data_IF_465488558561
#
_entry.id   IF_465488558561
#
_cell.length_a   1.000
_cell.length_b   1.000
_cell.length_c   1.000
_cell.angle_alpha   90.00
_cell.angle_beta   90.00
_cell.angle_gamma   90.00
#
_symmetry.space_group_name_H-M   'P 1'
#
loop_
_entity.id
_entity.type
_entity.pdbx_description
1 polymer ?
#
# COMPACT_ATOMS: atom_id res chain seq x y z
N UNK A 1 -1.18 29.56 7.18
CA UNK A 1 -0.62 29.08 8.58
C UNK A 1 -1.48 28.51 9.36
N UNK A 2 -3.40 28.44 9.44
CA UNK A 2 -4.16 28.04 10.10
C UNK A 2 -4.37 26.79 9.38
N UNK A 3 -3.96 26.18 8.34
CA UNK A 3 -4.53 25.22 7.33
C UNK A 3 -3.61 23.89 8.19
N UNK A 4 -2.28 24.70 8.29
CA UNK A 4 -1.70 23.29 8.72
C UNK A 4 -1.75 23.10 10.28
N UNK A 5 -2.38 24.01 10.76
CA UNK A 5 -2.74 23.90 12.24
C UNK A 5 -3.90 22.81 12.43
N UNK A 6 -5.05 23.06 11.42
CA UNK A 6 -6.30 22.50 11.15
C UNK A 6 -5.71 20.66 10.82
N UNK A 7 -4.48 20.54 9.88
CA UNK A 7 -4.07 19.34 9.42
C UNK A 7 -3.62 18.86 10.75
N UNK A 8 -3.06 19.62 11.70
CA UNK A 8 -1.44 18.58 12.79
C UNK A 8 -3.02 18.49 13.76
N UNK A 9 -4.23 18.93 13.82
CA UNK A 9 -4.95 18.99 15.00
C UNK A 9 -6.20 17.72 14.33
N UNK A 10 -6.08 17.23 13.17
CA UNK A 10 -7.00 16.16 12.47
C UNK A 10 -5.67 14.97 12.79
N UNK A 11 -4.78 15.13 12.39
CA UNK A 11 -3.72 13.50 12.82
C UNK A 11 -3.53 13.46 14.66
N UNK A 12 -3.33 14.95 15.60
CA UNK A 12 -3.85 14.64 16.75
C UNK A 12 -5.11 13.90 17.00
N UNK A 13 -5.77 14.04 16.68
CA UNK A 13 -7.09 13.51 17.11
C UNK A 13 -7.27 11.86 16.28
N UNK A 14 -6.38 11.45 16.01
CA UNK A 14 -6.35 10.08 16.15
C UNK A 14 -6.10 9.31 17.55
N UNK A 15 -6.68 9.27 18.50
CA UNK A 15 -7.34 8.67 19.54
C UNK A 15 -6.70 7.66 19.82
N UNK A 16 -5.33 7.59 20.63
CA UNK A 16 -5.49 5.80 20.62
C UNK A 16 -6.09 4.79 21.14
N UNK A 17 -6.57 3.58 20.12
CA UNK A 17 -7.80 2.99 21.32
C UNK A 17 -6.92 2.09 22.06
N UNK A 18 -5.88 2.44 22.69
CA UNK A 18 -4.74 1.71 23.11
C UNK A 18 -4.97 1.55 24.79
N UNK A 19 -5.22 0.29 25.83
CA UNK A 19 -5.35 0.17 27.16
C UNK A 19 -3.58 1.13 27.41
N UNK A 20 -4.13 2.15 28.63
CA UNK A 20 -2.76 2.50 29.24
C UNK A 20 -1.47 2.20 29.64
N UNK A 21 -1.28 0.62 29.23
CA UNK A 21 -0.52 0.07 29.55
C UNK A 21 0.52 -0.52 28.73
N UNK A 22 0.19 -0.46 27.64
CA UNK A 22 0.86 -1.70 26.66
C UNK A 22 1.74 -1.00 25.58
N UNK A 23 3.22 -0.83 25.80
CA UNK A 23 4.11 0.03 24.96
C UNK A 23 4.07 -0.19 23.92
N UNK A 24 4.28 0.68 22.65
CA UNK A 24 3.71 0.80 21.51
C UNK A 24 4.87 0.05 20.30
N UNK A 25 4.72 -0.60 19.12
CA UNK A 25 5.73 -1.48 18.69
C UNK A 25 5.13 -0.93 17.12
N UNK A 26 6.43 -0.80 16.51
CA UNK A 26 6.75 -0.52 14.86
C UNK A 26 6.88 -1.70 14.49
N UNK A 27 5.66 -2.18 13.49
CA UNK A 27 6.13 -3.58 12.67
C UNK A 27 5.92 -2.76 11.35
N UNK A 28 7.72 -3.50 10.88
CA UNK A 28 7.80 -2.79 9.32
C UNK A 28 8.61 -4.36 8.37
N UNK A 29 7.69 -4.36 7.84
CA UNK A 29 7.91 -5.70 6.89
C UNK A 29 8.95 -5.93 5.87
N UNK A 30 9.61 -6.81 5.49
CA UNK A 30 10.39 -7.17 4.54
C UNK A 30 9.94 -7.08 2.95
N UNK A 31 11.00 -7.03 2.25
CA UNK A 31 10.26 -7.48 0.85
C UNK A 31 9.14 -8.02 0.41
N UNK A 32 8.33 -7.26 -0.02
CA UNK A 32 6.62 -8.15 -0.75
C UNK A 32 6.65 -8.75 0.92
N UNK A 33 6.50 -7.99 1.76
CA UNK A 33 6.09 -8.77 3.15
C UNK A 33 4.59 -7.83 3.01
N UNK A 34 3.99 -7.06 2.42
CA UNK A 34 2.86 -6.14 2.30
C UNK A 34 2.10 -6.19 1.28
N UNK A 35 0.79 -5.92 1.30
CA UNK A 35 0.01 -6.05 0.06
C UNK A 35 0.12 -4.65 -0.24
N UNK A 36 0.16 -5.01 -1.41
CA UNK A 36 0.15 -3.72 -3.19
C UNK A 36 -1.21 -4.02 -3.64
N UNK A 37 -1.42 -1.45 -4.47
CA UNK A 37 -2.69 -2.06 -5.48
C UNK A 37 -1.83 -1.06 -6.54
N UNK A 38 -2.11 -1.38 -7.56
CA UNK A 38 -2.49 -0.44 -8.55
C UNK A 38 -3.54 0.56 -8.36
N UNK A 39 -3.18 1.73 -8.83
CA UNK A 39 -4.42 2.73 -8.74
C UNK A 39 -3.87 3.28 -10.08
N UNK A 40 -5.35 3.66 -10.74
CA UNK A 40 -4.99 3.97 -12.45
C UNK A 40 -5.38 5.80 -12.22
N UNK A 41 -5.72 6.34 -13.05
CA UNK A 41 -5.88 7.83 -13.48
C UNK A 41 -7.05 8.48 -12.58
N UNK A 42 -8.01 7.22 -13.07
CA UNK A 42 -9.96 7.40 -12.35
C UNK A 42 -10.01 7.08 -11.31
N UNK A 43 -8.79 6.32 -10.23
CA UNK A 43 -8.83 6.30 -8.79
C UNK A 43 -9.67 4.55 -8.38
N UNK A 44 -9.74 3.89 -9.32
CA UNK A 44 -10.19 2.16 -9.71
C UNK A 44 -8.34 1.65 -9.13
N UNK A 45 -8.52 1.03 -7.53
CA UNK A 45 -8.10 0.10 -7.13
C UNK A 45 -8.08 -1.24 -7.31
N UNK A 46 -6.77 -1.80 -7.55
CA UNK A 46 -6.94 -3.43 -8.54
C UNK A 46 -5.46 -3.73 -7.46
N UNK A 47 -5.41 -4.56 -6.38
CA UNK A 47 -4.80 -5.47 -5.79
C UNK A 47 -3.51 -5.85 -6.91
N UNK A 48 -2.31 -6.22 -7.02
CA UNK A 48 -1.10 -6.43 -7.79
C UNK A 48 -0.14 -7.35 -7.32
N UNK A 49 -0.35 -7.60 -5.66
CA UNK A 49 0.32 -8.15 -4.84
C UNK A 49 -0.07 -8.18 -3.50
N UNK A 50 -0.70 -9.40 -2.76
CA UNK A 50 -0.27 -10.84 -3.06
C UNK A 50 -1.24 -10.88 -3.98
N UNK A 51 -1.29 -11.81 -5.05
CA UNK A 51 -2.59 -12.68 -5.97
C UNK A 51 -2.23 -13.57 -6.36
N UNK A 52 -3.54 -14.94 -6.30
CA UNK A 52 -3.10 -16.40 -6.50
C UNK A 52 -2.89 -16.16 -8.03
N UNK A 53 -4.00 -16.11 -9.42
CA UNK A 53 -4.34 -15.75 -10.44
C UNK A 53 -3.82 -14.74 -11.26
N UNK A 54 -2.54 -14.97 -12.26
CA UNK A 54 -2.78 -13.78 -13.33
C UNK A 54 -2.18 -12.94 -13.30
N UNK A 55 -1.12 -13.06 -11.68
CA UNK A 55 -0.01 -12.55 -11.09
C UNK A 55 0.88 -11.80 -11.88
N UNK A 56 1.41 -13.04 -12.68
CA UNK A 56 2.98 -12.49 -13.85
C UNK A 56 2.27 -11.56 -14.71
N UNK A 57 1.16 -11.55 -15.26
CA UNK A 57 0.62 -10.33 -16.27
C UNK A 57 0.56 -9.27 -16.04
N UNK A 58 -0.25 -9.31 -14.42
CA UNK A 58 -0.76 -7.81 -14.52
C UNK A 58 0.70 -7.51 -13.44
N UNK A 59 1.76 -8.47 -12.56
CA UNK A 59 2.61 -7.91 -11.95
C UNK A 59 3.71 -7.35 -13.50
N UNK A 60 3.71 -7.41 -14.26
CA UNK A 60 4.49 -7.13 -15.89
C UNK A 60 4.48 -6.21 -16.05
N UNK A 61 2.92 -5.80 -16.49
CA UNK A 61 2.57 -4.55 -17.06
C UNK A 61 1.89 -3.88 -16.10
N UNK A 62 2.19 -3.39 -15.01
CA UNK A 62 1.86 -2.64 -13.56
C UNK A 62 2.65 -2.32 -12.60
N UNK A 63 3.72 -3.17 -12.43
CA UNK A 63 4.40 -3.06 -11.27
C UNK A 63 5.61 -3.12 -11.80
N UNK A 64 6.49 -3.19 -13.06
CA UNK A 64 7.40 -2.85 -13.74
C UNK A 64 8.02 -1.76 -13.88
N UNK A 65 9.26 -1.06 -13.41
CA UNK A 65 9.48 -0.14 -13.60
C UNK A 65 11.01 0.11 -14.24
N UNK A 66 11.72 1.18 -14.74
CA UNK A 66 12.80 1.96 -15.87
C UNK A 66 13.51 2.36 -14.69
N UNK A 67 14.62 1.74 -14.61
CA UNK A 67 15.73 2.08 -14.12
C UNK A 67 16.90 3.97 -14.91
N UNK A 68 16.56 4.98 -14.27
CA UNK A 68 17.29 5.62 -14.92
C UNK A 68 18.63 6.04 -14.71
N UNK A 69 19.85 5.66 -15.54
CA UNK A 69 21.45 5.43 -14.61
C UNK A 69 21.30 7.10 -14.14
N UNK A 70 21.69 7.76 -15.20
CA UNK A 70 22.05 9.13 -15.51
C UNK A 70 21.02 10.08 -14.02
N UNK A 71 19.86 9.64 -13.38
CA UNK A 71 19.34 11.10 -12.56
C UNK A 71 19.07 9.44 -11.14
N UNK A 72 19.61 8.40 -11.02
CA UNK A 72 19.57 7.62 -10.32
C UNK A 72 17.94 7.35 -9.84
N UNK A 73 17.25 7.23 -10.62
CA UNK A 73 16.00 7.51 -10.45
C UNK A 73 15.32 6.04 -10.84
N UNK A 74 13.87 5.67 -10.42
CA UNK A 74 13.32 4.70 -11.00
C UNK A 74 11.75 5.26 -11.18
N UNK A 75 11.77 4.79 -12.10
CA UNK A 75 10.00 5.39 -12.99
C UNK A 75 9.23 4.07 -12.97
N UNK A 76 8.34 4.38 -12.85
CA UNK A 76 7.25 3.14 -13.50
C UNK A 76 6.99 3.05 -15.02
N UNK A 77 6.77 2.15 -15.54
CA UNK A 77 6.77 1.83 -16.80
C UNK A 77 5.24 2.77 -17.25
N UNK A 78 4.04 2.74 -16.72
CA UNK A 78 2.96 3.50 -17.09
C UNK A 78 2.91 4.81 -15.90
N UNK A 79 2.87 6.14 -16.59
CA UNK A 79 2.86 6.84 -16.18
C UNK A 79 1.96 7.54 -15.08
N UNK A 80 0.32 6.81 -15.85
CA UNK A 80 -1.14 6.45 -15.40
C UNK A 80 -1.62 6.02 -14.07
N UNK A 81 -0.47 4.64 -13.45
CA UNK A 81 -0.52 3.95 -13.08
C UNK A 81 0.38 4.07 -11.93
N UNK A 82 -0.39 4.11 -9.90
CA UNK A 82 0.22 4.65 -8.77
C UNK A 82 0.31 3.10 -8.03
N UNK A 83 1.65 2.35 -7.60
CA UNK A 83 1.56 1.59 -6.51
C UNK A 83 1.36 2.36 -5.31
N UNK A 84 0.37 1.69 -4.34
CA UNK A 84 0.24 2.40 -3.27
C UNK A 84 0.10 0.75 -2.38
N UNK A 85 0.67 1.35 -1.19
CA UNK A 85 0.73 0.13 -0.11
C UNK A 85 -0.80 0.12 0.56
N UNK A 86 -1.34 -1.02 0.74
CA UNK A 86 -2.73 -1.19 1.23
C UNK A 86 -3.29 -0.37 2.43
N UNK A 87 -3.66 1.15 2.85
CA UNK A 87 -3.93 1.10 4.08
C UNK A 87 -5.33 0.81 4.85
N UNK A 88 -5.52 0.77 6.03
CA UNK A 88 -6.48 0.55 6.85
C UNK A 88 -6.54 1.62 7.99
N UNK A 89 -7.80 1.63 8.68
CA UNK A 89 -7.75 2.20 10.09
C UNK A 89 -6.81 1.80 11.03
N UNK A 90 -5.93 0.86 11.31
CA UNK A 90 -4.90 0.56 12.12
C UNK A 90 -3.28 0.14 11.57
N UNK A 91 -3.25 0.58 10.65
CA UNK A 91 -2.17 0.17 10.08
C UNK A 91 -1.67 -1.44 9.38
N UNK A 92 -2.60 -2.60 9.95
CA UNK A 92 -2.21 -3.89 9.95
C UNK A 92 -2.78 -4.68 9.09
N UNK A 93 -3.49 -4.30 8.11
CA UNK A 93 -4.13 -5.08 6.97
C UNK A 93 -3.21 -5.38 6.10
N UNK A 94 -2.35 -4.35 5.74
CA UNK A 94 -1.43 -4.86 4.40
C UNK A 94 -0.46 -5.68 5.28
N UNK A 95 0.08 -6.35 6.22
CA UNK A 95 1.02 -6.83 6.65
C UNK A 95 0.11 -8.35 7.64
N UNK A 96 -1.39 -7.87 7.85
CA UNK A 96 -1.41 -9.37 8.65
C UNK A 96 -1.64 -10.35 7.62
N UNK A 97 -2.61 -10.32 6.90
CA UNK A 97 -2.65 -11.67 6.09
C UNK A 97 -2.39 -10.79 4.48
N UNK A 98 -1.89 -11.91 4.09
CA UNK A 98 -1.10 -11.91 2.48
C UNK A 98 -2.21 -12.72 1.86
N UNK A 99 -2.87 -13.51 2.08
CA UNK A 99 -3.25 -14.77 1.35
C UNK A 99 -4.39 -14.16 0.47
N UNK A 100 -5.02 -14.07 -0.95
CA UNK A 100 -6.03 -13.57 -1.40
C UNK A 100 -7.02 -14.62 -0.98
N UNK A 101 -8.20 -14.33 -0.61
CA UNK A 101 -9.60 -15.85 -0.63
C UNK A 101 -9.59 -16.20 -1.73
N UNK A 102 -9.37 -17.56 -1.68
CA UNK A 102 -9.86 -18.31 -3.19
C UNK A 102 -11.36 -18.86 -2.56
N UNK A 103 -12.48 -18.12 -3.28
CA UNK A 103 -13.95 -18.40 -3.67
C UNK A 103 -13.23 -19.27 -4.90
N UNK A 104 -12.86 -20.45 -4.69
CA UNK A 104 -12.92 -21.57 -5.61
C UNK A 104 -14.39 -21.79 -6.21
N UNK A 105 -15.20 -21.23 -6.72
CA UNK A 105 -16.60 -21.40 -7.25
C UNK A 105 -16.87 -22.88 -8.03
N UNK A 106 -17.20 -23.40 -7.54
CA UNK A 106 -17.68 -25.07 -8.19
C UNK A 106 -18.78 -24.71 -8.37
#
# INVERSE_FOLDING_TARGET
MRLIELWLRIVKKQQPLFAPNLDPMLLVPSIAGSILNAVNSDGNKERVWVRNFGTDCEFRKKLWSRFFKCEGKTVPLDEKIEIVVTEDRHGLHSIEVLETDLVSTT
#
